data_IF_376098813921
#
_entry.id   IF_376098813921
#
_cell.length_a   1.000
_cell.length_b   1.000
_cell.length_c   1.000
_cell.angle_alpha   90.00
_cell.angle_beta   90.00
_cell.angle_gamma   90.00
#
_symmetry.space_group_name_H-M   'P 1'
#
loop_
_entity.id
_entity.type
_entity.pdbx_description
1 polymer ?
#
# COMPACT_ATOMS: atom_id res chain seq x y z
N UNK A 1 -31.01 12.73 15.81
CA UNK A 1 -30.14 11.69 16.33
C UNK A 1 -30.02 11.08 15.12
N UNK A 2 -28.68 11.02 14.83
CA UNK A 2 -27.74 10.45 13.95
C UNK A 2 -27.80 8.79 14.53
N UNK A 3 -28.57 8.08 13.77
CA UNK A 3 -28.28 6.79 13.72
C UNK A 3 -27.25 6.05 13.15
N UNK A 4 -26.13 5.39 13.72
CA UNK A 4 -25.30 4.99 13.33
C UNK A 4 -25.98 3.79 12.12
N UNK A 5 -25.08 3.65 10.91
CA UNK A 5 -25.50 2.79 10.05
C UNK A 5 -24.44 1.47 10.54
N UNK A 6 -24.83 0.46 11.63
CA UNK A 6 -23.85 -0.94 12.19
C UNK A 6 -23.88 -1.62 10.82
N UNK A 7 -22.59 -1.79 10.14
CA UNK A 7 -22.27 -2.70 9.29
C UNK A 7 -22.41 -4.26 9.73
N UNK A 8 -22.87 -4.81 8.57
CA UNK A 8 -23.49 -6.18 8.68
C UNK A 8 -22.21 -7.17 9.18
N UNK A 9 -22.13 -7.84 10.56
CA UNK A 9 -21.20 -8.67 10.84
C UNK A 9 -21.61 -10.19 10.25
N UNK A 10 -20.78 -10.71 9.73
CA UNK A 10 -20.96 -11.80 9.32
C UNK A 10 -19.96 -12.97 10.04
N UNK A 11 -20.20 -14.29 10.04
CA UNK A 11 -19.37 -15.37 10.93
C UNK A 11 -18.80 -16.54 9.91
N UNK A 12 -17.74 -16.48 10.83
CA UNK A 12 -16.23 -17.37 9.48
C UNK A 12 -16.46 -18.12 10.64
N UNK A 13 -15.92 -19.24 10.42
CA UNK A 13 -15.52 -20.67 11.16
C UNK A 13 -14.51 -21.07 9.95
N UNK A 14 -13.02 -21.08 10.90
CA UNK A 14 -11.98 -21.12 10.25
C UNK A 14 -11.15 -22.47 11.14
N UNK A 15 -10.56 -23.41 10.29
CA UNK A 15 -9.60 -24.24 11.46
C UNK A 15 -8.26 -23.78 11.69
N UNK A 16 -7.51 -24.04 12.57
CA UNK A 16 -6.77 -23.37 13.10
C UNK A 16 -5.44 -24.65 13.54
N UNK A 17 -3.95 -24.23 13.49
CA UNK A 17 -3.59 -24.97 14.42
C UNK A 17 -3.52 -24.92 16.03
N UNK A 18 -3.50 -26.28 16.51
CA UNK A 18 -3.75 -26.02 18.47
C UNK A 18 -3.49 -25.50 19.00
N UNK A 19 -2.35 -25.13 18.17
CA UNK A 19 -0.63 -24.11 19.35
C UNK A 19 -1.26 -22.97 19.11
N UNK A 20 -2.05 -22.79 17.68
CA UNK A 20 -2.16 -20.83 17.81
C UNK A 20 -3.33 -20.64 18.60
N UNK A 21 -4.37 -21.33 18.64
CA UNK A 21 -5.69 -21.40 19.29
C UNK A 21 -5.34 -21.12 20.78
N UNK A 22 -4.57 -22.06 21.52
CA UNK A 22 -4.01 -21.33 22.79
C UNK A 22 -3.40 -20.60 22.96
N UNK A 23 -2.65 -20.21 22.10
CA UNK A 23 -1.88 -18.86 22.01
C UNK A 23 -2.98 -17.70 22.41
N UNK A 24 -3.91 -17.77 21.33
CA UNK A 24 -4.72 -16.37 21.68
C UNK A 24 -5.99 -16.89 22.53
N UNK A 25 -6.21 -17.52 23.32
CA UNK A 25 -7.09 -17.97 24.42
C UNK A 25 -6.00 -17.43 25.30
N UNK A 26 -5.07 -17.62 25.46
CA UNK A 26 -3.91 -17.53 26.59
C UNK A 26 -3.84 -15.94 26.82
N UNK A 27 -3.80 -15.38 25.24
CA UNK A 27 -3.45 -14.11 25.24
C UNK A 27 -4.90 -13.24 25.69
N UNK A 28 -5.90 -13.59 25.14
CA UNK A 28 -7.34 -13.07 25.39
C UNK A 28 -7.50 -13.21 27.07
N UNK A 29 -7.67 -14.43 27.16
CA UNK A 29 -7.45 -14.02 29.12
C UNK A 29 -6.50 -13.33 29.75
N UNK A 30 -5.71 -13.35 29.68
CA UNK A 30 -4.74 -12.03 30.27
C UNK A 30 -5.22 -10.48 30.15
N UNK A 31 -6.00 -10.27 29.00
CA UNK A 31 -6.24 -8.79 28.25
C UNK A 31 -7.58 -8.76 28.69
N UNK A 32 -8.34 -10.19 29.19
CA UNK A 32 -9.41 -9.58 29.80
C UNK A 32 -10.46 -8.88 28.40
N UNK A 33 -9.91 -9.87 27.18
CA UNK A 33 -10.78 -9.54 25.70
C UNK A 33 -11.40 -10.57 25.34
N UNK A 34 -12.53 -10.38 24.62
CA UNK A 34 -12.98 -11.83 24.06
C UNK A 34 -12.49 -12.40 23.00
N UNK A 35 -12.09 -13.62 23.10
CA UNK A 35 -11.14 -14.12 22.04
C UNK A 35 -11.56 -13.93 20.50
N UNK A 36 -13.05 -13.72 20.14
CA UNK A 36 -13.81 -13.35 18.95
C UNK A 36 -13.01 -11.88 19.03
N UNK A 37 -12.83 -11.23 19.89
CA UNK A 37 -12.19 -9.76 19.12
C UNK A 37 -10.99 -9.60 19.10
N UNK A 38 -10.43 -10.10 19.91
CA UNK A 38 -8.65 -10.50 20.19
C UNK A 38 -8.23 -11.07 18.15
N UNK A 39 -9.33 -12.48 17.67
CA UNK A 39 -9.17 -13.02 16.37
C UNK A 39 -9.63 -12.07 15.48
N UNK A 40 -10.42 -11.28 15.61
CA UNK A 40 -10.99 -10.23 14.39
C UNK A 40 -9.86 -9.04 14.21
N UNK A 41 -9.70 -8.40 15.82
CA UNK A 41 -8.18 -7.13 15.39
C UNK A 41 -6.91 -7.68 15.00
N UNK A 42 -7.01 -9.04 15.62
CA UNK A 42 -5.72 -9.93 14.37
C UNK A 42 -5.75 -10.11 13.35
N UNK A 43 -6.91 -10.04 13.09
CA UNK A 43 -7.14 -10.94 11.04
C UNK A 43 -7.16 -9.27 10.60
N UNK A 44 -7.96 -8.03 11.15
CA UNK A 44 -8.00 -6.58 10.42
C UNK A 44 -6.48 -6.30 10.31
N UNK A 45 -5.91 -6.04 11.27
CA UNK A 45 -4.09 -5.60 11.25
C UNK A 45 -3.31 -6.14 10.53
N UNK A 46 -3.89 -7.37 10.08
CA UNK A 46 -2.98 -8.10 9.02
C UNK A 46 -3.24 -7.94 7.73
N UNK A 47 -4.55 -7.56 7.61
CA UNK A 47 -5.22 -7.69 5.97
C UNK A 47 -4.27 -6.69 5.36
N UNK A 48 -4.42 -6.38 3.95
CA UNK A 48 -3.51 -5.65 3.14
C UNK A 48 -4.40 -4.66 2.83
N UNK A 49 -3.69 -3.61 2.67
CA UNK A 49 -4.04 -2.07 2.72
C UNK A 49 -5.85 -2.11 1.79
N UNK A 50 -7.11 -1.68 2.16
CA UNK A 50 -8.19 -1.48 1.28
C UNK A 50 -7.34 -0.53 0.25
N UNK A 51 -7.79 -0.93 -0.89
CA UNK A 51 -7.82 0.24 -2.42
C UNK A 51 -8.77 1.05 -2.32
N UNK A 52 -10.03 1.18 -1.63
CA UNK A 52 -11.01 1.76 -1.61
C UNK A 52 -10.41 3.43 -1.40
N UNK A 53 -9.23 3.74 -0.20
CA UNK A 53 -8.89 5.40 0.03
C UNK A 53 -8.29 5.45 -1.01
N UNK A 54 -7.73 4.61 -2.23
CA UNK A 54 -7.02 5.21 -3.32
C UNK A 54 -7.67 5.89 -4.20
N UNK A 55 -6.36 7.17 -5.13
CA UNK A 55 -7.94 7.48 -5.95
C UNK A 55 -8.16 6.87 -7.26
N UNK A 56 -9.31 7.09 -7.40
CA UNK A 56 -10.77 6.05 -8.33
C UNK A 56 -9.75 5.85 -9.44
N UNK A 57 -8.98 6.39 -10.36
CA UNK A 57 -8.14 5.82 -11.79
C UNK A 57 -7.11 5.07 -11.29
N UNK A 58 -6.82 4.45 -10.04
CA UNK A 58 -5.51 4.13 -9.17
C UNK A 58 -6.28 2.44 -8.91
N UNK A 59 -7.47 2.68 -8.67
CA UNK A 59 -8.14 1.12 -7.87
C UNK A 59 -8.12 0.11 -8.57
N UNK A 60 -8.18 -0.31 -9.97
CA UNK A 60 -8.42 -1.00 -10.43
C UNK A 60 -6.72 -1.80 -10.87
N UNK A 61 -6.06 -0.85 -10.59
CA UNK A 61 -4.33 -1.16 -11.53
C UNK A 61 -4.33 -1.72 -10.07
N UNK A 62 -4.67 -0.87 -8.89
CA UNK A 62 -4.38 -1.68 -7.60
C UNK A 62 -4.71 -3.30 -7.09
N UNK A 63 -5.98 -3.24 -7.52
CA UNK A 63 -6.83 -4.39 -7.55
C UNK A 63 -6.22 -5.77 -7.99
N UNK A 64 -5.51 -5.38 -9.49
CA UNK A 64 -4.66 -6.08 -10.73
C UNK A 64 -3.88 -6.80 -9.79
N UNK A 65 -3.00 -5.87 -8.89
CA UNK A 65 -1.91 -6.16 -8.29
C UNK A 65 -1.68 -7.13 -7.19
N UNK A 66 -3.10 -7.70 -6.45
CA UNK A 66 -3.38 -8.77 -5.62
C UNK A 66 -3.39 -9.94 -5.96
N UNK A 67 -3.23 -10.72 -7.53
CA UNK A 67 -3.32 -12.06 -7.50
C UNK A 67 -1.60 -12.03 -8.26
N UNK A 68 -1.08 -10.90 -8.43
CA UNK A 68 0.74 -11.18 -8.95
C UNK A 68 1.73 -12.20 -8.23
N UNK A 69 2.43 -12.78 -8.66
CA UNK A 69 3.40 -13.28 -8.31
C UNK A 69 4.68 -12.56 -7.04
N UNK A 70 4.93 -12.98 -6.10
CA UNK A 70 6.23 -12.37 -5.23
C UNK A 70 6.98 -11.83 -6.18
N UNK A 71 7.43 -12.23 -7.48
CA UNK A 71 8.66 -11.91 -7.94
C UNK A 71 7.99 -10.60 -8.62
N UNK A 72 7.05 -10.52 -9.26
CA UNK A 72 6.59 -9.57 -10.14
C UNK A 72 5.83 -8.06 -9.46
N UNK A 73 5.74 -8.53 -8.28
CA UNK A 73 5.32 -7.35 -6.87
C UNK A 73 7.01 -6.98 -6.25
N UNK A 74 7.84 -7.43 -6.58
CA UNK A 74 9.30 -7.33 -6.24
C UNK A 74 9.62 -6.26 -7.37
N UNK A 75 9.54 -6.38 -8.27
CA UNK A 75 9.88 -5.92 -9.56
C UNK A 75 9.15 -4.34 -9.56
N UNK A 76 7.90 -4.66 -9.21
CA UNK A 76 6.90 -3.01 -8.74
C UNK A 76 7.51 -2.40 -8.12
N UNK A 77 7.84 -3.16 -6.64
CA UNK A 77 8.08 -2.36 -5.40
C UNK A 77 9.39 -1.36 -5.69
N UNK A 78 10.59 -2.36 -6.75
CA UNK A 78 11.64 -1.92 -7.12
C UNK A 78 11.86 -1.13 -8.18
N UNK A 79 10.79 -0.55 -8.78
CA UNK A 79 10.39 0.25 -10.15
C UNK A 79 11.05 1.68 -10.01
N UNK A 80 11.67 2.22 -10.92
CA UNK A 80 11.94 3.63 -10.78
C UNK A 80 11.43 4.28 -12.19
N UNK A 81 10.96 5.75 -11.87
CA UNK A 81 10.91 6.27 -13.85
C UNK A 81 12.13 5.87 -14.31
N UNK A 82 11.78 6.11 -15.75
CA UNK A 82 13.12 6.32 -16.71
C UNK A 82 14.02 7.06 -16.23
N UNK A 83 15.26 7.13 -16.58
CA UNK A 83 16.22 8.13 -16.40
C UNK A 83 16.26 9.36 -17.24
N UNK A 84 15.77 9.54 -18.27
CA UNK A 84 15.15 10.63 -19.23
C UNK A 84 13.94 10.80 -18.72
N UNK A 85 12.78 10.56 -17.96
CA UNK A 85 11.88 10.98 -17.14
C UNK A 85 12.10 11.87 -16.45
N UNK A 86 13.53 11.21 -15.07
CA UNK A 86 14.21 11.47 -13.64
C UNK A 86 14.97 12.82 -14.54
N UNK A 87 15.68 12.75 -15.59
CA UNK A 87 16.28 14.23 -15.58
C UNK A 87 15.52 15.26 -16.22
N UNK A 88 14.50 15.20 -16.54
CA UNK A 88 13.50 16.56 -17.66
C UNK A 88 12.80 16.90 -16.45
N UNK A 89 12.42 16.15 -15.21
CA UNK A 89 11.63 16.13 -13.97
C UNK A 89 12.60 17.20 -13.52
N UNK A 90 14.23 16.72 -12.84
CA UNK A 90 14.94 17.56 -12.39
C UNK A 90 15.64 19.21 -13.32
N UNK A 91 15.48 18.98 -14.30
CA UNK A 91 15.30 19.84 -15.36
C UNK A 91 14.67 21.03 -15.63
N UNK A 92 13.24 20.91 -15.46
CA UNK A 92 12.58 21.21 -15.15
C UNK A 92 12.18 22.03 -14.17
N UNK A 93 12.09 21.65 -13.09
CA UNK A 93 12.13 21.79 -11.32
C UNK A 93 13.49 23.20 -11.28
N UNK A 94 14.72 23.26 -12.03
CA UNK A 94 15.69 23.97 -11.70
C UNK A 94 15.38 25.01 -12.32
N UNK A 95 14.75 24.84 -14.05
CA UNK A 95 13.98 25.89 -14.50
C UNK A 95 13.00 26.92 -14.00
N UNK A 96 11.99 26.13 -13.44
CA UNK A 96 10.90 26.95 -12.49
C UNK A 96 11.63 27.63 -11.35
N UNK A 97 12.79 27.35 -10.76
CA UNK A 97 13.69 28.04 -9.71
C UNK A 97 14.31 29.59 -10.26
N UNK A 98 14.85 29.23 -11.44
CA UNK A 98 15.42 30.37 -12.01
C UNK A 98 14.68 31.22 -13.23
N UNK A 99 13.80 30.93 -13.72
CA UNK A 99 13.08 31.31 -14.72
C UNK A 99 11.38 30.69 -15.10
N UNK A 100 10.52 31.52 -15.69
CA UNK A 100 9.00 31.22 -15.30
C UNK A 100 9.03 30.14 -16.63
N UNK A 101 8.41 28.86 -16.32
CA UNK A 101 7.82 28.42 -17.29
C UNK A 101 7.28 28.07 -18.33
N UNK A 102 7.56 27.75 -19.82
CA UNK A 102 6.19 28.10 -20.92
C UNK A 102 5.05 26.87 -20.15
N UNK A 103 3.59 27.59 -21.21
CA UNK A 103 2.43 26.55 -20.93
C UNK A 103 3.04 24.97 -20.89
N UNK A 104 3.71 24.51 -21.74
CA UNK A 104 3.92 23.46 -22.64
C UNK A 104 4.62 22.61 -21.59
N UNK A 105 6.13 23.54 -21.20
CA UNK A 105 6.94 22.61 -19.85
C UNK A 105 6.15 22.75 -18.10
N UNK A 106 5.01 23.72 -18.24
CA UNK A 106 4.41 23.08 -17.11
C UNK A 106 3.31 22.06 -17.21
N UNK A 107 2.89 21.98 -18.39
CA UNK A 107 2.08 20.73 -18.32
C UNK A 107 2.92 19.13 -18.46
N UNK A 108 4.22 19.44 -19.25
CA UNK A 108 5.19 18.14 -18.85
C UNK A 108 5.58 18.46 -17.54
N UNK A 109 5.92 19.41 -16.77
CA UNK A 109 6.09 18.90 -15.02
C UNK A 109 5.06 18.32 -14.44
N UNK A 110 3.30 18.57 -14.53
CA UNK A 110 2.60 18.31 -14.05
C UNK A 110 2.43 16.69 -14.25
N UNK A 111 2.91 16.18 -15.77
CA UNK A 111 2.46 14.95 -16.19
C UNK A 111 3.51 14.25 -15.67
N UNK A 112 4.73 14.45 -15.76
CA UNK A 112 5.65 13.54 -14.77
C UNK A 112 5.43 13.62 -13.19
N UNK A 113 4.90 14.65 -12.50
CA UNK A 113 4.09 14.41 -10.97
C UNK A 113 3.68 14.15 -10.87
N UNK A 114 2.30 13.14 -11.65
CA UNK A 114 1.78 12.68 -11.26
C UNK A 114 1.83 11.08 -11.94
N UNK A 115 2.69 11.49 -13.08
CA UNK A 115 3.51 9.79 -13.04
C UNK A 115 4.14 9.13 -11.91
N UNK A 116 5.07 10.01 -11.43
CA UNK A 116 5.81 10.16 -9.95
C UNK A 116 5.13 9.48 -9.30
N UNK A 117 3.82 10.30 -8.62
CA UNK A 117 2.51 10.02 -7.90
C UNK A 117 2.31 8.22 -8.15
N UNK A 118 2.01 8.02 -8.70
CA UNK A 118 0.98 6.87 -9.81
C UNK A 118 2.23 5.65 -9.39
N UNK A 119 3.12 5.99 -9.89
CA UNK A 119 4.23 5.08 -9.52
C UNK A 119 4.74 4.78 -7.71
N UNK A 120 4.71 6.03 -6.62
CA UNK A 120 5.04 5.60 -5.47
C UNK A 120 3.83 5.06 -4.99
N UNK A 121 2.69 5.40 -5.72
CA UNK A 121 1.52 4.07 -4.99
C UNK A 121 1.32 3.00 -5.33
N UNK A 122 2.06 2.61 -6.37
CA UNK A 122 1.66 1.11 -6.88
C UNK A 122 3.11 0.81 -5.76
N UNK A 123 4.28 1.21 -5.90
CA UNK A 123 5.25 0.54 -5.21
C UNK A 123 4.79 0.44 -3.55
N UNK A 124 4.11 1.41 -3.04
CA UNK A 124 3.51 1.34 -1.71
C UNK A 124 2.85 0.44 -1.57
N UNK A 125 1.82 -0.07 -2.18
CA UNK A 125 1.31 -1.53 -2.22
C UNK A 125 1.91 -2.43 -2.88
N UNK A 126 2.64 -2.81 -3.55
CA UNK A 126 3.59 -3.90 -3.68
C UNK A 126 4.26 -4.12 -2.34
N UNK A 127 5.11 -2.91 -1.82
CA UNK A 127 5.61 -3.37 -0.18
C UNK A 127 4.47 -3.55 0.28
N UNK A 128 3.08 -3.50 0.50
CA UNK A 128 2.09 -3.58 1.34
C UNK A 128 1.82 -5.38 1.04
N UNK A 129 2.04 -5.84 -0.20
CA UNK A 129 1.33 -7.34 -0.50
C UNK A 129 2.52 -7.83 0.15
N UNK A 130 3.52 -7.89 -0.20
CA UNK A 130 4.97 -8.25 -0.09
C UNK A 130 4.90 -8.62 1.73
N UNK A 131 5.09 -7.37 2.21
CA UNK A 131 4.85 -7.62 3.83
C UNK A 131 3.61 -8.38 4.40
N UNK A 132 2.05 -8.53 3.90
CA UNK A 132 1.19 -9.47 4.21
C UNK A 132 1.75 -10.59 3.79
N UNK A 133 2.59 -11.16 2.46
CA UNK A 133 2.88 -12.37 2.20
C UNK A 133 4.12 -13.10 2.76
N UNK A 134 4.47 -12.16 3.74
CA UNK A 134 5.34 -12.97 4.68
C UNK A 134 6.76 -12.23 4.38
N UNK A 135 7.17 -11.83 3.27
CA UNK A 135 7.89 -11.15 2.92
C UNK A 135 8.31 -10.24 3.72
N UNK A 136 10.30 -10.12 3.76
CA UNK A 136 10.58 -8.80 5.05
C UNK A 136 10.69 -7.90 3.92
N UNK A 137 10.56 -6.82 5.03
CA UNK A 137 10.41 -5.23 4.06
C UNK A 137 11.96 -5.06 3.83
N UNK A 138 12.97 -4.48 3.27
CA UNK A 138 14.42 -4.02 3.09
C UNK A 138 14.19 -2.87 4.17
N UNK A 139 15.61 -2.48 4.62
CA UNK A 139 15.70 -1.61 5.78
C UNK A 139 14.94 -0.02 4.81
N UNK A 140 15.39 1.14 5.55
CA UNK A 140 15.06 2.33 4.60
C UNK A 140 15.67 2.73 3.52
N UNK A 141 17.09 2.63 4.51
CA UNK A 141 18.42 2.52 3.38
C UNK A 141 18.69 2.28 1.98
N UNK A 142 17.94 1.20 1.82
CA UNK A 142 17.68 -0.18 1.09
C UNK A 142 16.67 0.14 0.07
N UNK A 143 15.67 1.53 0.19
CA UNK A 143 14.27 1.71 -0.43
C UNK A 143 14.97 2.66 -1.72
N UNK A 144 14.92 1.97 -2.76
CA UNK A 144 14.99 2.87 -4.47
C UNK A 144 14.08 4.78 -3.75
N UNK A 145 15.17 5.62 -3.86
CA UNK A 145 14.53 7.10 -3.75
C UNK A 145 13.77 7.14 -4.89
N UNK A 146 13.03 7.91 -4.95
CA UNK A 146 12.03 8.58 -6.01
C UNK A 146 12.94 9.49 -6.77
#
# INVERSE_FOLDING_TARGET
MSQAKTEPTLKLTVELPESIFRHLKHIADQTHQPLETLVAQSITGNLPLAVDNAPPEMQADLLAMQPLAIDDLRQIAHSQLAPAQQQRYLDLQQKRQTTSLTPAESQDLSDLRLAADQLTLRKAYAWNLLRWRGQRLPALNDLPLP
#
